data_IF_477315627582
#
_entry.id   IF_477315627582
#
_cell.length_a   1.000
_cell.length_b   1.000
_cell.length_c   1.000
_cell.angle_alpha   90.00
_cell.angle_beta   90.00
_cell.angle_gamma   90.00
#
_symmetry.space_group_name_H-M   'P 1'
#
loop_
_entity.id
_entity.type
_entity.pdbx_description
1 polymer ?
#
# COMPACT_ATOMS: atom_id res chain seq x y z
N UNK A 1 -22.11 -47.21 6.46
CA UNK A 1 -21.57 -46.64 5.21
C UNK A 1 -20.53 -45.58 5.51
N UNK A 2 -19.80 -45.50 5.50
CA UNK A 2 -18.63 -44.60 5.47
C UNK A 2 -18.42 -43.39 5.13
N UNK A 3 -18.71 -42.84 5.73
CA UNK A 3 -19.12 -40.69 5.45
C UNK A 3 -17.83 -40.49 4.62
N UNK A 4 -17.97 -40.00 3.38
CA UNK A 4 -16.82 -39.31 3.22
C UNK A 4 -16.19 -38.18 3.73
N UNK A 5 -14.54 -38.00 3.92
CA UNK A 5 -14.78 -36.95 4.61
C UNK A 5 -14.82 -35.67 4.07
N UNK A 6 -14.61 -34.88 2.84
CA UNK A 6 -15.31 -34.33 2.06
C UNK A 6 -16.28 -33.64 2.27
N UNK A 7 -17.53 -34.51 2.67
CA UNK A 7 -18.32 -34.21 2.80
C UNK A 7 -19.37 -33.72 4.12
N UNK A 8 -17.74 -33.65 5.23
CA UNK A 8 -18.23 -33.47 6.47
C UNK A 8 -18.01 -31.63 6.63
N UNK A 9 -18.56 -31.33 7.27
CA UNK A 9 -18.77 -29.80 8.02
C UNK A 9 -17.38 -29.94 8.45
N UNK A 10 -16.60 -28.46 8.89
CA UNK A 10 -15.50 -28.03 9.07
C UNK A 10 -15.64 -28.27 10.39
N UNK A 11 -17.04 -28.10 11.37
CA UNK A 11 -16.58 -28.34 12.45
C UNK A 11 -16.67 -29.82 13.25
N UNK A 12 -17.17 -30.73 12.39
CA UNK A 12 -17.00 -31.89 12.14
C UNK A 12 -15.56 -32.41 12.06
N UNK A 13 -15.08 -32.01 11.47
CA UNK A 13 -13.41 -32.44 10.92
C UNK A 13 -12.77 -32.35 11.99
N UNK A 14 -12.64 -31.06 12.74
CA UNK A 14 -12.08 -30.32 13.74
C UNK A 14 -12.13 -31.05 14.99
N UNK A 15 -13.58 -31.69 15.43
CA UNK A 15 -13.73 -32.81 16.26
C UNK A 15 -13.14 -33.69 15.89
N UNK A 16 -13.36 -34.30 14.92
CA UNK A 16 -12.31 -35.99 14.64
C UNK A 16 -10.86 -35.47 14.43
N UNK A 17 -10.21 -34.87 14.25
CA UNK A 17 -8.86 -34.63 14.46
C UNK A 17 -8.52 -34.69 15.53
N UNK A 18 -9.25 -33.96 16.79
CA UNK A 18 -9.18 -33.69 18.25
C UNK A 18 -9.95 -34.83 18.99
N UNK A 19 -10.67 -35.93 18.38
CA UNK A 19 -11.26 -36.79 19.64
C UNK A 19 -10.26 -38.02 19.86
N UNK A 20 -8.92 -37.74 19.72
CA UNK A 20 -7.59 -38.50 19.72
C UNK A 20 -7.77 -40.10 19.04
N UNK A 21 -9.10 -40.10 18.44
CA UNK A 21 -9.07 -41.61 17.78
C UNK A 21 -7.99 -41.49 16.45
N UNK A 22 -7.43 -42.60 15.91
CA UNK A 22 -7.24 -42.59 14.87
C UNK A 22 -7.28 -42.48 13.30
N UNK A 23 -8.42 -42.13 13.14
CA UNK A 23 -9.24 -41.61 11.67
C UNK A 23 -10.07 -40.29 12.11
N UNK A 24 -9.84 -38.99 11.36
CA UNK A 24 -8.90 -38.95 9.97
C UNK A 24 -7.13 -39.08 10.69
N UNK A 25 -6.14 -39.32 10.41
CA UNK A 25 -4.83 -38.86 10.96
C UNK A 25 -4.05 -37.77 10.95
N UNK A 26 -3.06 -38.03 11.31
CA UNK A 26 -1.98 -36.38 10.58
C UNK A 26 -1.70 -36.09 9.33
N UNK A 27 -1.88 -37.83 8.65
CA UNK A 27 -1.24 -37.50 7.38
C UNK A 27 -2.39 -36.71 6.67
N UNK A 28 -3.78 -37.20 7.32
CA UNK A 28 -4.91 -36.30 6.36
C UNK A 28 -5.15 -34.83 6.25
N UNK A 29 -4.59 -34.53 8.13
CA UNK A 29 -4.44 -33.06 8.36
C UNK A 29 -3.65 -32.20 7.32
N UNK A 30 -2.45 -33.21 7.15
CA UNK A 30 -1.53 -32.04 6.12
C UNK A 30 -1.73 -32.05 4.95
N UNK A 31 -2.93 -33.02 4.39
CA UNK A 31 -3.57 -32.98 3.23
C UNK A 31 -4.40 -31.73 2.89
N UNK A 32 -5.36 -31.92 4.01
CA UNK A 32 -5.99 -30.91 4.24
C UNK A 32 -5.66 -29.39 4.58
N UNK A 33 -4.50 -29.42 4.94
CA UNK A 33 -3.77 -27.96 5.05
C UNK A 33 -3.13 -27.58 3.65
N UNK A 34 -2.90 -28.38 2.85
CA UNK A 34 -2.13 -28.48 1.54
C UNK A 34 -3.56 -27.58 1.11
N UNK A 35 -4.53 -28.53 1.01
CA UNK A 35 -6.00 -28.26 -0.08
C UNK A 35 -6.49 -26.64 0.26
N UNK A 36 -6.34 -26.47 1.56
CA UNK A 36 -6.60 -25.02 2.34
C UNK A 36 -5.73 -23.94 1.80
N UNK A 37 -4.27 -23.84 1.52
CA UNK A 37 -3.64 -23.58 0.62
C UNK A 37 -3.69 -23.36 -0.45
N UNK A 38 -3.77 -24.60 -1.41
CA UNK A 38 -4.34 -24.10 -2.77
C UNK A 38 -5.52 -23.42 -3.01
N UNK A 39 -6.12 -23.46 -2.52
CA UNK A 39 -7.34 -22.36 -2.44
C UNK A 39 -7.33 -20.97 -2.05
N UNK A 40 -6.48 -20.81 -1.10
CA UNK A 40 -5.97 -19.14 -1.07
C UNK A 40 -4.89 -19.17 -2.13
N UNK A 41 -4.07 -19.85 -2.32
CA UNK A 41 -3.06 -19.39 -3.72
C UNK A 41 -3.86 -19.20 -4.98
N UNK A 42 -5.02 -20.11 -5.57
CA UNK A 42 -5.88 -20.05 -6.52
C UNK A 42 -6.50 -18.52 -6.58
N UNK A 43 -6.90 -18.11 -5.32
CA UNK A 43 -7.98 -16.70 -4.73
C UNK A 43 -7.00 -15.42 -5.33
N UNK A 44 -5.94 -15.91 -4.80
CA UNK A 44 -5.01 -14.68 -5.49
C UNK A 44 -4.61 -14.68 -6.52
N UNK A 45 -4.30 -15.16 -7.69
CA UNK A 45 -4.35 -15.52 -8.86
C UNK A 45 -5.74 -15.31 -9.69
N UNK A 46 -6.25 -15.69 -9.43
CA UNK A 46 -8.18 -15.07 -9.91
C UNK A 46 -8.77 -13.85 -9.61
N UNK A 47 -8.31 -12.75 -8.17
CA UNK A 47 -8.27 -11.98 -7.94
C UNK A 47 -7.10 -11.09 -8.68
N UNK A 48 -5.76 -11.46 -9.47
CA UNK A 48 -4.80 -10.90 -10.15
C UNK A 48 -5.03 -10.70 -11.66
N UNK A 49 -5.96 -11.71 -12.31
CA UNK A 49 -6.30 -11.97 -13.71
C UNK A 49 -7.75 -11.31 -13.89
N UNK A 50 -8.58 -10.94 -12.71
CA UNK A 50 -9.93 -9.82 -13.03
C UNK A 50 -9.91 -9.03 -14.19
N UNK A 51 -10.43 -8.33 -14.58
CA UNK A 51 -10.76 -7.43 -15.72
C UNK A 51 -9.62 -6.21 -15.49
N UNK A 52 -10.52 -5.65 -14.23
CA UNK A 52 -10.12 -4.42 -13.54
C UNK A 52 -8.72 -4.09 -13.67
N UNK A 53 -8.16 -5.45 -13.05
CA UNK A 53 -7.04 -5.27 -12.54
C UNK A 53 -5.50 -5.99 -13.33
N UNK A 54 -6.00 -7.05 -14.57
CA UNK A 54 -5.15 -7.52 -15.56
C UNK A 54 -4.01 -7.07 -16.25
N UNK A 55 -4.64 -5.68 -16.60
CA UNK A 55 -3.24 -4.54 -17.60
C UNK A 55 -2.18 -4.19 -16.60
N UNK A 56 -2.68 -4.33 -15.20
CA UNK A 56 -1.31 -4.28 -14.38
C UNK A 56 -0.37 -5.79 -14.40
N UNK A 57 -0.78 -6.54 -14.55
CA UNK A 57 -0.08 -8.13 -14.60
C UNK A 57 0.39 -8.30 -15.76
N UNK A 58 0.02 -7.71 -16.97
CA UNK A 58 0.40 -8.15 -17.97
C UNK A 58 1.78 -9.02 -18.02
N UNK A 59 2.93 -8.45 -17.40
CA UNK A 59 4.28 -9.16 -17.50
C UNK A 59 4.34 -10.68 -16.98
N UNK A 60 3.24 -10.89 -16.35
CA UNK A 60 3.22 -12.65 -15.65
C UNK A 60 1.85 -12.93 -15.16
N UNK A 61 0.86 -12.66 -15.92
CA UNK A 61 -0.05 -13.17 -16.09
C UNK A 61 -0.61 -14.31 -16.63
N UNK A 62 0.34 -14.96 -17.95
CA UNK A 62 0.30 -16.08 -18.55
C UNK A 62 0.45 -17.10 -17.70
N UNK A 63 1.96 -16.89 -16.57
CA UNK A 63 2.11 -17.84 -16.19
C UNK A 63 1.30 -18.01 -14.91
N UNK A 64 0.93 -16.99 -14.17
CA UNK A 64 -0.20 -17.32 -13.36
C UNK A 64 -1.85 -17.88 -13.32
N UNK A 65 -2.03 -18.07 -14.52
CA UNK A 65 -2.92 -18.63 -15.04
C UNK A 65 -3.06 -20.20 -15.31
N UNK A 66 -1.32 -20.34 -16.04
CA UNK A 66 -0.94 -21.58 -16.05
C UNK A 66 -0.57 -22.16 -14.57
N UNK A 67 -0.44 -21.60 -13.36
CA UNK A 67 -0.69 -22.08 -12.03
C UNK A 67 -1.58 -22.68 -11.40
N UNK A 68 -2.56 -21.48 -11.88
CA UNK A 68 -4.08 -21.49 -11.48
C UNK A 68 -4.57 -22.91 -12.06
N UNK A 69 -4.27 -23.43 -13.23
CA UNK A 69 -4.79 -24.48 -13.75
C UNK A 69 -3.72 -25.64 -13.26
N UNK A 70 -3.04 -25.54 -12.96
CA UNK A 70 -2.03 -26.53 -12.32
C UNK A 70 -2.48 -27.22 -11.10
N UNK A 71 -2.75 -25.72 -10.24
CA UNK A 71 -3.17 -26.03 -8.76
C UNK A 71 -5.52 -26.83 -8.93
N UNK A 72 -5.73 -26.04 -9.84
CA UNK A 72 -7.13 -26.48 -10.03
C UNK A 72 -7.33 -27.89 -10.31
N UNK A 73 -6.42 -28.23 -11.10
CA UNK A 73 -6.66 -29.48 -12.46
C UNK A 73 -5.74 -31.00 -12.02
N UNK A 74 -4.76 -30.06 -10.81
CA UNK A 74 -3.78 -31.43 -10.84
C UNK A 74 -3.33 -31.15 -9.06
N UNK A 75 -2.94 -30.47 -8.15
CA UNK A 75 -3.01 -30.33 -7.11
C UNK A 75 -3.75 -30.48 -6.33
N UNK A 76 -5.06 -29.77 -6.19
CA UNK A 76 -6.30 -29.20 -5.48
C UNK A 76 -6.98 -30.99 -5.00
N UNK A 77 -7.12 -31.61 -6.28
CA UNK A 77 -7.81 -32.86 -6.65
C UNK A 77 -7.03 -34.18 -5.94
N UNK A 78 -5.69 -33.87 -6.50
CA UNK A 78 -4.80 -35.30 -5.82
C UNK A 78 -4.74 -34.83 -4.82
N UNK A 79 -4.34 -33.85 -3.83
CA UNK A 79 -4.73 -33.80 -2.19
C UNK A 79 -5.92 -33.95 -1.95
N UNK A 80 -7.36 -33.68 -2.45
CA UNK A 80 -7.98 -33.78 -1.96
C UNK A 80 -8.38 -35.57 -1.78
N UNK A 81 -8.11 -36.05 -3.16
CA UNK A 81 -7.66 -37.91 -3.00
C UNK A 81 -6.86 -38.46 -1.78
N UNK A 82 -5.80 -37.84 -1.61
CA UNK A 82 -4.66 -38.09 -0.67
C UNK A 82 -5.40 -38.07 0.70
N UNK A 83 -6.37 -37.02 1.01
CA UNK A 83 -6.84 -36.84 2.51
C UNK A 83 -7.50 -37.61 2.34
N UNK A 84 -8.57 -38.65 1.51
CA UNK A 84 -9.72 -39.54 1.98
C UNK A 84 -8.47 -40.82 1.68
N UNK A 85 -7.19 -41.03 1.34
CA UNK A 85 -6.75 -42.56 1.02
C UNK A 85 -5.92 -42.75 1.93
N UNK A 86 -5.40 -41.49 2.79
CA UNK A 86 -4.44 -41.75 4.03
C UNK A 86 -5.30 -41.93 5.40
N UNK A 87 -6.32 -41.58 5.67
CA UNK A 87 -7.71 -41.90 6.21
C UNK A 87 -7.85 -43.35 6.52
N UNK A 88 -8.14 -43.94 5.07
CA UNK A 88 -8.41 -45.17 4.70
C UNK A 88 -7.05 -46.12 4.94
N UNK A 89 -6.60 -46.09 4.56
CA UNK A 89 -5.30 -46.83 4.75
C UNK A 89 -4.43 -46.91 5.79
N UNK A 90 -4.51 -45.63 7.10
CA UNK A 90 -4.40 -45.69 8.16
C UNK A 90 -5.12 -46.66 9.04
N UNK A 91 -6.23 -46.63 8.25
CA UNK A 91 -7.63 -47.21 9.20
C UNK A 91 -7.05 -48.77 8.96
N UNK A 92 -6.93 -49.12 8.28
CA UNK A 92 -6.30 -50.90 7.49
C UNK A 92 -5.40 -51.16 8.51
N UNK A 93 -3.92 -50.19 8.44
CA UNK A 93 -2.71 -50.80 9.17
C UNK A 93 -2.97 -50.77 10.48
N UNK A 94 -3.90 -49.79 11.21
CA UNK A 94 -4.67 -50.28 12.92
C UNK A 94 -5.11 -51.25 12.81
N UNK A 95 -5.72 -51.83 11.77
CA UNK A 95 -7.11 -53.12 12.03
C UNK A 95 -6.12 -54.20 11.63
N UNK A 96 -4.45 -54.50 10.70
CA UNK A 96 -3.93 -55.43 10.69
C UNK A 96 -3.29 -55.43 12.05
N UNK A 97 -2.84 -54.77 12.98
CA UNK A 97 -1.94 -54.43 14.16
C UNK A 97 -2.75 -54.92 15.19
N UNK A 98 -4.38 -54.23 15.18
CA UNK A 98 -5.10 -55.07 16.45
C UNK A 98 -5.40 -56.51 15.63
N UNK A 99 -5.60 -57.13 14.58
CA UNK A 99 -5.44 -58.14 14.43
C UNK A 99 -4.10 -59.11 14.78
N UNK A 100 -2.88 -58.94 14.35
CA UNK A 100 -1.81 -59.33 15.35
C UNK A 100 -1.64 -59.15 16.36
N UNK A 101 -2.40 -58.50 17.32
CA UNK A 101 -1.76 -58.07 18.59
C UNK A 101 -2.70 -59.05 19.39
N UNK A 102 -4.08 -59.46 19.17
CA UNK A 102 -5.50 -60.33 19.23
C UNK A 102 -4.80 -61.82 18.81
N UNK A 103 -3.45 -62.18 18.09
CA UNK A 103 -3.43 -63.27 17.55
C UNK A 103 -2.83 -64.44 18.88
N UNK A 104 -3.16 -65.60 19.05
CA UNK A 104 -2.44 -66.07 19.59
C UNK A 104 -1.38 -67.44 19.26
N UNK A 105 -1.66 -68.02 18.13
CA UNK A 105 -1.04 -68.36 17.37
C UNK A 105 0.27 -67.62 16.45
N UNK A 106 1.39 -68.42 17.59
CA UNK A 106 3.10 -67.53 16.61
C UNK A 106 3.25 -67.51 15.33
N UNK A 107 2.25 -68.69 14.49
CA UNK A 107 2.59 -68.33 13.21
C UNK A 107 2.27 -67.71 11.85
N UNK A 108 0.61 -67.79 12.67
CA UNK A 108 -0.40 -66.29 12.10
C UNK A 108 -0.47 -65.54 12.54
N UNK A 109 0.32 -64.79 13.57
CA UNK A 109 0.64 -63.88 14.51
C UNK A 109 1.94 -63.55 13.83
N UNK A 110 2.51 -63.83 13.56
CA UNK A 110 3.72 -63.54 12.32
C UNK A 110 3.43 -63.09 10.78
N UNK A 111 2.70 -63.90 10.29
CA UNK A 111 1.81 -64.05 9.13
C UNK A 111 1.30 -62.21 8.90
N UNK A 112 0.48 -61.97 10.07
CA UNK A 112 -0.22 -60.80 10.23
C UNK A 112 0.58 -59.69 10.60
N UNK A 113 1.76 -59.99 10.96
CA UNK A 113 2.93 -59.13 11.23
C UNK A 113 3.74 -58.21 10.00
N UNK A 114 3.40 -59.41 9.24
CA UNK A 114 4.11 -58.93 7.15
C UNK A 114 3.19 -58.13 7.04
N UNK A 115 2.09 -58.47 6.76
CA UNK A 115 1.00 -58.13 6.02
C UNK A 115 1.02 -56.67 6.83
N UNK A 116 0.88 -56.32 7.88
CA UNK A 116 0.65 -55.17 8.89
C UNK A 116 1.87 -54.01 8.31
N UNK A 117 3.36 -54.70 8.22
CA UNK A 117 4.20 -54.11 7.45
C UNK A 117 4.33 -53.92 5.92
N UNK A 118 3.10 -54.54 5.23
CA UNK A 118 3.27 -54.42 3.84
C UNK A 118 2.09 -53.18 3.66
N UNK A 119 1.31 -53.02 4.24
CA UNK A 119 0.32 -52.12 4.72
C UNK A 119 0.97 -50.95 4.98
N UNK A 120 1.55 -50.79 6.37
CA UNK A 120 2.80 -49.29 6.40
C UNK A 120 3.24 -48.46 5.35
N UNK A 121 4.04 -49.40 4.37
CA UNK A 121 4.97 -49.24 3.41
C UNK A 121 3.80 -48.73 2.38
N UNK A 122 2.76 -48.72 2.24
CA UNK A 122 1.53 -47.77 1.52
C UNK A 122 1.05 -46.66 2.19
N UNK A 123 1.10 -46.58 3.69
CA UNK A 123 0.73 -45.79 4.60
C UNK A 123 2.03 -44.19 4.62
N UNK A 124 3.05 -45.28 4.00
CA UNK A 124 4.70 -43.93 4.15
C UNK A 124 4.40 -43.28 2.62
N UNK A 125 3.80 -43.69 1.65
CA UNK A 125 4.32 -43.59 0.48
C UNK A 125 3.05 -42.17 0.24
N UNK A 126 1.66 -42.43 1.35
CA UNK A 126 0.62 -41.36 0.86
C UNK A 126 1.13 -39.97 1.50
N UNK A 127 1.88 -39.67 2.31
CA UNK A 127 2.40 -39.00 2.71
C UNK A 127 3.60 -38.11 2.19
N UNK A 128 4.42 -39.04 1.40
CA UNK A 128 5.38 -38.26 0.18
C UNK A 128 4.74 -37.45 -0.64
N UNK A 129 3.91 -38.40 -1.17
CA UNK A 129 2.74 -37.48 -2.39
C UNK A 129 2.53 -36.29 -2.33
N UNK A 130 2.06 -36.27 -0.67
CA UNK A 130 1.53 -34.79 -0.33
C UNK A 130 2.77 -33.43 0.38
N UNK A 131 3.38 -34.30 0.61
CA UNK A 131 5.14 -33.59 0.71
C UNK A 131 5.41 -32.73 -0.42
N UNK A 132 5.37 -33.75 -0.97
CA UNK A 132 5.57 -33.56 -3.06
C UNK A 132 4.75 -32.54 -3.90
N UNK A 133 3.53 -32.56 -3.49
CA UNK A 133 2.33 -31.36 -4.02
C UNK A 133 2.46 -30.55 -3.59
N UNK A 134 2.91 -30.59 -1.72
CA UNK A 134 2.52 -29.61 -0.95
C UNK A 134 3.99 -28.45 -1.54
N UNK A 135 5.48 -29.02 -1.66
CA UNK A 135 6.84 -28.57 -2.24
C UNK A 135 6.27 -27.63 -3.97
N UNK A 136 5.61 -28.12 -4.54
CA UNK A 136 5.15 -27.67 -6.32
C UNK A 136 4.26 -26.10 -5.53
N UNK A 137 3.54 -26.24 -4.39
CA UNK A 137 2.51 -25.71 -4.12
C UNK A 137 2.81 -24.32 -3.72
N UNK A 138 3.72 -24.81 -2.49
CA UNK A 138 4.92 -23.73 -1.79
C UNK A 138 5.78 -23.16 -2.93
N UNK A 139 6.39 -23.21 -3.83
CA UNK A 139 7.23 -22.64 -4.88
C UNK A 139 6.01 -21.70 -5.67
N UNK A 140 4.90 -22.50 -6.24
CA UNK A 140 3.71 -21.44 -6.75
C UNK A 140 3.65 -20.10 -5.59
N UNK A 141 3.02 -20.17 -4.65
CA UNK A 141 2.34 -19.51 -3.72
C UNK A 141 3.82 -18.49 -3.35
N UNK A 142 5.11 -18.79 -3.36
CA UNK A 142 5.87 -17.81 -3.45
C UNK A 142 6.19 -16.54 -4.74
N UNK A 143 5.82 -17.10 -6.00
CA UNK A 143 5.87 -16.42 -6.63
C UNK A 143 5.04 -15.56 -7.05
N UNK A 144 3.51 -16.37 -6.47
CA UNK A 144 2.19 -15.45 -6.67
C UNK A 144 2.18 -14.52 -5.65
N UNK A 145 3.17 -14.52 -4.37
CA UNK A 145 3.34 -13.76 -3.64
C UNK A 145 4.32 -12.49 -4.34
N UNK A 146 5.13 -12.46 -5.13
CA UNK A 146 5.79 -11.56 -5.46
C UNK A 146 5.14 -11.09 -6.74
N UNK A 147 5.01 -11.63 -7.59
CA UNK A 147 3.88 -11.54 -8.68
C UNK A 147 2.65 -10.88 -9.13
N UNK A 148 1.47 -11.24 -7.97
CA UNK A 148 0.45 -11.53 -7.87
C UNK A 148 -0.07 -10.28 -7.23
N UNK A 149 -1.68 -10.25 -6.52
CA UNK A 149 -2.19 -8.94 -6.59
C UNK A 149 -2.16 -8.52 -5.04
N UNK A 150 -1.42 -7.72 -4.93
CA UNK A 150 -0.59 -7.02 -4.02
C UNK A 150 -0.87 -7.04 -2.38
N UNK A 151 -2.38 -6.90 -2.50
CA UNK A 151 -3.69 -6.61 -1.58
C UNK A 151 -3.78 -7.71 -1.06
N UNK A 152 -3.58 -9.01 -1.51
CA UNK A 152 -3.84 -9.83 -1.67
C UNK A 152 -2.88 -11.20 -0.84
N UNK A 153 -1.33 -10.87 -0.89
CA UNK A 153 -0.49 -11.11 -0.44
C UNK A 153 -0.21 -11.64 0.87
N UNK A 154 -0.91 -11.41 2.03
CA UNK A 154 -1.13 -12.56 3.01
C UNK A 154 -2.09 -13.60 3.00
N UNK A 155 -2.42 -13.85 2.14
CA UNK A 155 -3.09 -15.09 1.44
C UNK A 155 -2.27 -15.78 0.67
N UNK A 156 -1.66 -15.18 0.19
CA UNK A 156 0.15 -15.84 -0.83
C UNK A 156 0.87 -16.25 0.65
N UNK A 157 1.11 -15.25 1.44
CA UNK A 157 2.11 -16.12 2.61
C UNK A 157 1.09 -17.23 3.26
N UNK A 158 0.18 -17.14 3.84
CA UNK A 158 -0.80 -18.26 4.19
C UNK A 158 -0.95 -19.49 3.63
N UNK A 159 -1.11 -19.64 2.09
CA UNK A 159 -0.79 -20.79 1.35
C UNK A 159 0.88 -20.55 1.57
N UNK A 160 1.45 -20.27 1.16
CA UNK A 160 3.18 -20.61 1.28
C UNK A 160 3.68 -21.11 2.94
N UNK A 161 3.21 -20.80 3.97
CA UNK A 161 3.33 -21.14 5.15
C UNK A 161 2.52 -22.95 5.62
N UNK A 162 1.77 -22.55 4.86
CA UNK A 162 0.73 -23.77 5.20
C UNK A 162 0.67 -25.03 4.40
N UNK A 163 1.72 -24.92 3.24
CA UNK A 163 2.65 -25.73 2.51
C UNK A 163 3.74 -26.19 3.41
N UNK A 164 4.23 -25.56 3.61
CA UNK A 164 6.07 -25.87 3.97
C UNK A 164 5.55 -26.72 5.13
N UNK A 165 4.31 -26.18 6.15
CA UNK A 165 3.86 -26.83 7.43
C UNK A 165 3.58 -28.14 6.99
N UNK A 166 2.92 -28.36 6.12
CA UNK A 166 1.91 -29.49 6.07
C UNK A 166 3.64 -30.18 5.50
N UNK A 167 4.57 -30.14 4.54
CA UNK A 167 5.75 -31.34 4.28
C UNK A 167 6.28 -31.62 5.62
N UNK A 168 6.45 -30.35 6.55
CA UNK A 168 6.93 -30.29 7.70
C UNK A 168 6.77 -32.32 8.67
N UNK A 169 5.05 -31.87 8.55
CA UNK A 169 4.10 -33.49 8.99
C UNK A 169 4.26 -34.46 8.70
N UNK A 170 4.84 -34.56 6.74
CA UNK A 170 4.55 -35.35 6.22
C UNK A 170 5.99 -36.43 6.35
N UNK A 171 7.06 -35.08 6.57
CA UNK A 171 8.36 -35.94 7.03
C UNK A 171 8.37 -36.24 8.54
N UNK A 172 7.76 -36.07 9.24
CA UNK A 172 7.93 -36.68 10.93
C UNK A 172 6.77 -37.98 10.89
N UNK A 173 5.51 -37.93 10.15
CA UNK A 173 5.35 -39.13 9.89
C UNK A 173 5.83 -40.13 9.24
N UNK A 174 6.63 -39.86 8.23
CA UNK A 174 7.43 -41.22 7.72
C UNK A 174 8.26 -41.58 8.35
N UNK A 175 8.95 -40.68 9.09
CA UNK A 175 10.09 -41.06 9.73
C UNK A 175 9.21 -41.98 11.21
N UNK A 176 8.25 -41.65 11.66
CA UNK A 176 7.83 -42.34 12.88
C UNK A 176 7.39 -44.04 11.87
N UNK A 177 7.30 -43.41 11.31
CA UNK A 177 6.38 -44.94 10.22
C UNK A 177 7.50 -46.08 10.16
N UNK A 178 8.73 -45.49 9.26
CA UNK A 178 10.07 -45.95 9.03
C UNK A 178 10.53 -46.77 10.47
N UNK A 179 10.56 -46.48 12.00
CA UNK A 179 10.83 -46.88 12.87
C UNK A 179 10.19 -48.23 13.00
N UNK A 180 9.36 -48.55 12.53
CA UNK A 180 8.33 -49.81 12.84
C UNK A 180 8.82 -51.35 11.87
N UNK A 181 9.83 -51.02 11.33
CA UNK A 181 10.84 -51.97 10.59
C UNK A 181 11.82 -52.54 11.11
N UNK A 182 12.61 -53.46 10.96
CA UNK A 182 13.81 -54.37 11.79
C UNK A 182 14.69 -54.12 10.58
N UNK A 183 15.91 -54.97 10.75
CA UNK A 183 16.90 -55.49 9.73
C UNK A 183 16.70 -55.67 8.58
N UNK A 184 15.60 -56.35 8.38
CA UNK A 184 15.51 -57.63 7.61
C UNK A 184 14.66 -57.11 5.91
N UNK A 185 14.21 -55.81 6.59
CA UNK A 185 13.83 -54.35 5.29
C UNK A 185 14.78 -53.31 5.73
N UNK A 186 16.09 -53.32 5.54
CA UNK A 186 17.17 -52.46 5.99
C UNK A 186 17.35 -51.60 4.67
N UNK A 187 17.21 -52.12 3.62
CA UNK A 187 17.48 -51.49 2.11
C UNK A 187 16.39 -50.24 1.79
N UNK A 188 15.09 -51.24 2.24
CA UNK A 188 13.82 -50.58 1.86
C UNK A 188 13.74 -49.07 2.90
N UNK A 189 14.09 -49.47 4.14
CA UNK A 189 13.89 -48.64 4.91
C UNK A 189 15.29 -47.48 4.90
N UNK A 190 16.23 -47.34 4.24
CA UNK A 190 17.33 -46.69 4.08
C UNK A 190 16.89 -45.67 2.57
N UNK A 191 16.05 -47.09 1.53
CA UNK A 191 15.79 -45.95 0.26
C UNK A 191 14.39 -44.70 0.54
N UNK A 192 13.94 -44.69 1.82
CA UNK A 192 12.84 -44.13 2.45
C UNK A 192 13.47 -43.19 2.84
N UNK A 193 14.66 -43.42 3.57
CA UNK A 193 15.28 -42.31 4.41
C UNK A 193 15.98 -41.24 3.42
N UNK A 194 16.66 -41.78 2.69
CA UNK A 194 17.14 -40.90 1.60
C UNK A 194 16.32 -40.26 0.72
N UNK A 195 14.96 -40.58 0.62
CA UNK A 195 13.92 -39.68 -0.02
C UNK A 195 13.37 -38.40 1.09
N UNK A 196 13.04 -38.51 2.34
CA UNK A 196 13.07 -37.95 3.36
C UNK A 196 13.82 -36.85 3.74
N UNK A 197 15.29 -37.28 3.51
CA UNK A 197 16.60 -36.45 4.20
C UNK A 197 16.49 -35.11 2.43
N UNK A 198 15.64 -35.53 1.33
CA UNK A 198 15.65 -34.90 0.43
C UNK A 198 14.69 -33.64 0.62
N UNK A 199 13.65 -34.07 1.03
CA UNK A 199 12.42 -33.60 1.51
C UNK A 199 12.74 -32.21 2.41
N UNK A 200 13.69 -32.87 3.23
CA UNK A 200 14.00 -32.66 4.49
C UNK A 200 14.79 -31.10 4.28
N UNK A 201 15.82 -31.02 2.88
CA UNK A 201 16.42 -29.91 2.29
C UNK A 201 15.70 -28.97 1.58
N UNK A 202 14.77 -29.88 0.95
CA UNK A 202 13.89 -28.80 0.56
C UNK A 202 12.97 -27.69 1.07
N UNK A 203 12.54 -28.77 2.50
CA UNK A 203 11.69 -27.81 3.63
C UNK A 203 12.54 -26.62 4.20
N UNK A 204 13.91 -27.09 4.07
CA UNK A 204 14.62 -25.81 5.04
C UNK A 204 15.36 -24.54 3.91
N UNK A 205 14.95 -24.79 2.67
CA UNK A 205 15.17 -23.67 1.97
C UNK A 205 13.65 -22.80 1.83
N UNK A 206 12.70 -23.37 1.54
CA UNK A 206 10.90 -23.34 1.66
C UNK A 206 11.04 -22.49 3.03
N UNK A 207 11.28 -22.74 3.84
CA UNK A 207 11.35 -21.92 5.02
C UNK A 207 12.27 -20.90 5.16
N UNK A 208 13.35 -20.69 4.87
CA UNK A 208 13.99 -19.36 4.19
C UNK A 208 13.48 -18.78 3.64
N UNK A 209 12.94 -19.07 2.19
CA UNK A 209 11.95 -18.65 1.77
C UNK A 209 10.90 -17.69 2.39
N UNK A 210 9.83 -18.59 3.10
CA UNK A 210 9.07 -18.02 4.15
C UNK A 210 9.00 -16.64 4.74
N UNK A 211 11.33 -16.70 5.76
CA UNK A 211 11.12 -15.44 6.42
C UNK A 211 11.39 -14.51 5.22
N UNK A 212 11.80 -14.84 4.53
CA UNK A 212 12.16 -13.28 3.85
C UNK A 212 11.22 -12.82 2.89
N UNK A 213 10.06 -13.56 2.70
CA UNK A 213 8.91 -12.74 2.06
C UNK A 213 8.28 -12.02 3.16
N UNK A 214 8.10 -12.21 4.60
CA UNK A 214 8.25 -11.48 5.70
C UNK A 214 9.14 -10.17 5.88
N UNK A 215 9.87 -10.47 5.95
CA UNK A 215 10.58 -9.08 5.47
C UNK A 215 10.98 -8.28 4.54
N UNK A 216 10.11 -9.20 3.39
CA UNK A 216 10.14 -7.90 2.23
C UNK A 216 8.82 -7.01 3.05
N UNK A 217 7.91 -7.63 3.66
CA UNK A 217 6.61 -6.90 4.31
C UNK A 217 7.33 -5.78 5.43
N UNK A 218 7.90 -6.15 5.75
CA UNK A 218 8.62 -4.84 6.96
C UNK A 218 9.14 -3.87 6.07
N UNK A 219 10.44 -4.72 5.13
CA UNK A 219 10.90 -3.46 4.57
C UNK A 219 9.97 -2.49 4.15
N UNK A 220 8.86 -2.85 3.17
CA UNK A 220 8.18 -2.02 2.66
C UNK A 220 7.33 -0.89 3.96
N UNK A 221 7.13 -1.42 4.76
CA UNK A 221 6.79 -0.41 6.23
C UNK A 221 7.85 0.64 6.30
N UNK A 222 9.29 -0.44 6.80
CA UNK A 222 10.25 0.55 7.00
C UNK A 222 10.70 1.71 6.31
N UNK A 223 10.12 1.90 4.88
CA UNK A 223 10.01 2.63 4.20
C UNK A 223 9.36 3.70 3.96
N UNK A 224 8.64 4.05 4.90
CA UNK A 224 7.49 4.42 4.92
C UNK A 224 7.89 5.13 6.19
N UNK A 225 8.85 5.14 7.16
CA UNK A 225 8.63 5.50 8.40
C UNK A 225 9.58 6.92 8.47
N UNK A 226 10.71 7.07 7.61
CA UNK A 226 11.15 8.69 7.70
C UNK A 226 9.67 9.59 7.20
N UNK A 227 9.09 9.37 6.33
CA UNK A 227 7.59 10.07 5.93
C UNK A 227 6.84 10.28 7.17
N UNK A 228 6.66 9.22 7.95
CA UNK A 228 5.27 9.45 9.18
C UNK A 228 6.18 10.04 10.24
N UNK A 229 7.32 9.39 10.30
CA UNK A 229 8.45 10.63 11.53
C UNK A 229 8.05 11.99 11.05
N UNK A 230 8.67 12.42 10.20
CA UNK A 230 8.76 13.73 9.40
C UNK A 230 7.74 14.56 9.94
N UNK A 231 6.37 13.65 9.10
CA UNK A 231 5.49 14.66 9.42
C UNK A 231 4.95 14.75 10.95
N UNK A 232 4.74 13.48 11.90
CA UNK A 232 4.68 13.93 13.18
C UNK A 232 5.40 14.73 13.62
N UNK A 233 6.96 15.23 13.41
CA UNK A 233 7.65 16.11 13.72
C UNK A 233 7.43 17.41 13.42
N UNK A 234 7.50 17.84 12.24
CA UNK A 234 6.73 18.88 11.89
C UNK A 234 5.97 19.32 12.81
N UNK A 235 4.82 18.77 12.11
CA UNK A 235 3.58 19.29 13.36
C UNK A 235 4.11 18.92 14.68
N UNK A 236 4.31 18.32 15.52
CA UNK A 236 4.84 18.85 16.41
C UNK A 236 5.80 19.86 16.96
N UNK A 237 6.77 20.41 16.51
CA UNK A 237 7.58 21.20 16.15
C UNK A 237 6.64 22.95 16.14
N UNK A 238 5.68 22.99 14.68
CA UNK A 238 5.08 23.86 14.96
C UNK A 238 3.82 24.27 15.75
N UNK A 239 2.95 22.88 16.56
CA UNK A 239 2.10 22.87 16.76
C UNK A 239 1.97 23.71 18.47
N UNK A 240 3.81 23.42 19.18
CA UNK A 240 4.10 23.77 20.22
C UNK A 240 4.71 25.42 20.60
N UNK A 241 5.07 25.77 19.10
CA UNK A 241 5.68 27.28 19.59
C UNK A 241 4.94 28.31 19.16
N UNK A 242 5.07 29.29 20.33
CA UNK A 242 4.67 30.71 19.85
C UNK A 242 5.65 31.50 19.54
N UNK A 243 5.49 31.62 18.18
CA UNK A 243 6.37 32.26 17.65
C UNK A 243 7.39 31.42 16.36
N UNK A 244 7.07 30.43 15.40
CA UNK A 244 7.64 30.20 14.35
C UNK A 244 6.99 30.77 13.29
N UNK A 245 8.12 30.62 12.36
CA UNK A 245 7.51 31.46 10.97
C UNK A 245 7.05 30.27 10.11
N UNK A 246 5.76 30.81 9.52
CA UNK A 246 5.12 29.73 8.79
C UNK A 246 5.53 29.25 7.83
N UNK A 247 6.50 29.97 7.12
CA UNK A 247 7.60 30.10 6.00
C UNK A 247 8.52 28.71 6.58
N UNK A 248 9.09 28.65 7.41
CA UNK A 248 9.73 27.36 7.88
C UNK A 248 8.74 26.14 8.15
N UNK A 249 7.90 26.08 8.42
CA UNK A 249 7.48 25.23 8.41
C UNK A 249 6.85 24.61 7.15
N UNK A 250 6.21 25.31 6.43
CA UNK A 250 6.48 24.82 5.20
C UNK A 250 7.76 24.40 4.04
N UNK A 251 8.47 25.03 4.21
CA UNK A 251 10.08 24.72 3.89
C UNK A 251 10.15 23.45 3.79
N UNK A 252 10.26 22.66 5.80
CA UNK A 252 10.49 21.80 6.03
C UNK A 252 9.23 20.49 5.74
N UNK A 253 8.23 20.91 5.26
CA UNK A 253 7.63 19.97 4.24
C UNK A 253 7.72 19.50 2.97
N UNK A 254 8.35 20.75 2.53
CA UNK A 254 8.70 20.77 1.01
C UNK A 254 9.61 19.64 0.62
N UNK A 255 10.92 19.72 1.58
CA UNK A 255 11.97 19.13 1.91
C UNK A 255 11.58 17.73 2.09
N UNK A 256 10.56 17.58 3.17
CA UNK A 256 10.37 15.96 3.47
C UNK A 256 9.35 15.40 2.16
N UNK A 257 8.57 16.31 1.69
CA UNK A 257 7.87 15.49 0.10
C UNK A 257 8.81 15.50 -0.72
N UNK A 258 10.23 16.57 -1.12
CA UNK A 258 10.99 16.08 -2.09
C UNK A 258 11.62 14.82 -1.81
N UNK A 259 12.21 14.74 -0.75
CA UNK A 259 13.13 13.52 -0.23
C UNK A 259 12.42 12.17 -0.33
N UNK A 260 11.02 12.06 -0.06
CA UNK A 260 10.27 11.00 -0.01
C UNK A 260 9.21 10.74 -1.21
N UNK A 261 9.90 11.44 -2.19
CA UNK A 261 8.52 11.83 -3.68
C UNK A 261 8.75 10.36 -4.28
N UNK A 262 9.32 9.47 -3.82
CA UNK A 262 9.48 7.96 -4.81
C UNK A 262 8.00 7.38 -4.45
N UNK A 263 7.89 7.69 -2.86
CA UNK A 263 6.89 7.13 -1.80
C UNK A 263 5.64 7.54 -2.54
N UNK A 264 5.65 8.80 -2.28
CA UNK A 264 4.27 9.55 -2.61
C UNK A 264 4.07 8.92 -4.03
N UNK A 265 4.85 9.20 -4.78
CA UNK A 265 4.91 9.30 -6.55
C UNK A 265 5.11 7.74 -7.21
N UNK A 266 4.65 6.55 -6.93
CA UNK A 266 4.85 5.94 -7.11
C UNK A 266 5.21 5.60 -8.93
N UNK A 267 4.28 6.11 -9.92
CA UNK A 267 4.53 6.07 -10.90
C UNK A 267 4.95 7.93 -11.54
N UNK A 268 5.85 8.05 -12.21
CA UNK A 268 6.51 9.50 -13.08
C UNK A 268 6.71 10.26 -11.39
N UNK A 269 7.40 9.97 -10.86
CA UNK A 269 7.89 10.73 -9.83
C UNK A 269 8.17 12.61 -10.17
N UNK A 270 8.17 13.40 -9.27
CA UNK A 270 7.93 14.96 -9.76
C UNK A 270 9.82 14.89 -9.87
N UNK A 271 10.09 15.81 -11.18
CA UNK A 271 11.23 15.43 -11.57
C UNK A 271 11.94 17.40 -11.16
N UNK A 272 10.56 18.12 -10.70
CA UNK A 272 11.08 19.57 -10.58
C UNK A 272 10.43 19.85 -8.84
N UNK A 273 10.31 20.63 -8.40
CA UNK A 273 10.35 21.31 -7.00
C UNK A 273 8.82 21.73 -7.15
N UNK A 274 8.71 22.50 -8.19
CA UNK A 274 7.01 22.95 -8.39
C UNK A 274 6.00 22.06 -8.80
N UNK A 275 6.46 20.61 -9.55
CA UNK A 275 5.43 19.57 -9.32
C UNK A 275 5.18 19.00 -8.24
N UNK A 276 6.48 18.92 -7.26
CA UNK A 276 5.67 18.18 -6.08
C UNK A 276 4.33 19.39 -5.18
N UNK A 277 4.35 20.35 -5.74
CA UNK A 277 2.77 21.62 -4.96
C UNK A 277 1.90 21.40 -5.54
N UNK A 278 1.47 20.01 -4.77
CA UNK A 278 0.17 19.53 -4.96
C UNK A 278 -0.69 19.08 -3.88
N UNK A 279 -1.61 20.20 -2.83
CA UNK A 279 -2.42 19.83 -1.71
C UNK A 279 -3.40 18.40 -1.99
N UNK A 280 -4.18 17.94 -2.87
CA UNK A 280 -4.33 17.29 -3.16
C UNK A 280 -3.84 15.70 -2.99
N UNK A 281 -2.67 15.24 -3.36
CA UNK A 281 -1.78 14.40 -3.28
C UNK A 281 -0.99 14.35 -1.65
N UNK A 282 -1.02 15.46 -1.15
CA UNK A 282 -0.06 15.75 -0.22
C UNK A 282 -0.97 15.45 1.12
N UNK A 283 -2.83 15.61 0.85
CA UNK A 283 -3.40 14.80 1.51
C UNK A 283 -3.82 13.48 1.46
N UNK A 284 -4.37 13.23 0.64
CA UNK A 284 -4.17 11.39 0.28
C UNK A 284 -3.30 10.67 0.60
N UNK A 285 -2.32 11.35 0.10
CA UNK A 285 -0.59 10.14 0.40
C UNK A 285 0.14 10.58 1.55
N UNK A 286 -0.06 11.43 1.88
CA UNK A 286 0.90 11.78 3.38
C UNK A 286 0.46 12.43 4.68
N UNK A 287 -0.58 13.08 4.64
CA UNK A 287 -2.30 13.08 5.81
C UNK A 287 -2.96 12.47 5.88
N UNK A 288 -3.06 11.13 5.06
CA UNK A 288 -4.43 10.29 4.95
C UNK A 288 -5.62 11.17 5.39
N UNK A 289 -6.00 12.06 4.29
CA UNK A 289 -7.23 12.52 4.32
C UNK A 289 -7.79 12.19 3.07
N UNK A 290 -9.19 12.06 3.11
CA UNK A 290 -9.62 12.07 1.85
C UNK A 290 -10.43 13.46 1.23
N UNK A 291 -9.67 13.18 -0.21
CA UNK A 291 -9.51 14.50 -0.86
C UNK A 291 -10.97 14.25 -1.37
N UNK A 292 -12.18 15.47 -1.43
CA UNK A 292 -13.48 15.50 -2.29
C UNK A 292 -13.46 16.59 -3.76
N UNK A 293 -13.67 16.24 -4.22
CA UNK A 293 -13.84 17.32 -5.32
C UNK A 293 -15.44 17.29 -6.13
N UNK A 294 -16.36 17.84 -5.44
CA UNK A 294 -17.98 17.80 -5.95
C UNK A 294 -18.38 19.39 -6.26
N UNK A 295 -19.46 19.28 -6.97
CA UNK A 295 -20.23 20.33 -7.49
C UNK A 295 -20.26 21.37 -6.46
N UNK A 296 -21.38 21.41 -5.74
CA UNK A 296 -21.80 22.00 -4.31
C UNK A 296 -21.83 21.28 -3.15
N UNK A 297 -20.98 22.26 -2.10
CA UNK A 297 -20.99 21.96 -0.88
C UNK A 297 -22.25 23.16 -0.15
N UNK A 298 -23.08 22.86 -0.13
CA UNK A 298 -24.33 23.54 0.98
C UNK A 298 -23.87 23.35 1.89
N UNK A 299 -23.35 24.39 3.35
CA UNK A 299 -23.60 24.40 4.71
C UNK A 299 -24.82 24.94 5.03
N UNK A 300 -26.00 23.96 5.75
CA UNK A 300 -27.38 24.15 6.31
C UNK A 300 -26.73 25.26 7.35
N UNK A 301 -27.06 27.01 7.05
CA UNK A 301 -27.32 27.55 8.09
C UNK A 301 -28.43 28.00 8.89
N UNK A 302 -28.61 28.20 10.08
CA UNK A 302 -30.16 28.14 10.81
C UNK A 302 -31.17 29.07 10.12
N UNK A 303 -31.11 30.02 9.24
CA UNK A 303 -31.81 30.64 8.18
C UNK A 303 -32.08 30.18 7.20
N UNK A 304 -32.33 28.54 7.05
CA UNK A 304 -32.44 27.78 5.83
C UNK A 304 -32.18 28.63 4.33
N UNK A 305 -30.96 29.09 4.18
CA UNK A 305 -30.39 29.35 3.15
C UNK A 305 -29.06 28.18 3.19
N UNK A 306 -28.65 27.74 1.80
CA UNK A 306 -27.63 26.94 1.98
C UNK A 306 -26.44 27.87 1.08
N UNK A 307 -25.50 27.88 1.96
CA UNK A 307 -24.26 28.80 1.63
C UNK A 307 -23.04 27.97 0.94
N UNK A 308 -22.63 28.54 -0.61
CA UNK A 308 -22.04 27.48 -1.03
C UNK A 308 -20.35 28.39 -0.81
N UNK A 309 -19.60 27.00 -0.18
CA UNK A 309 -18.58 27.29 0.19
C UNK A 309 -17.43 26.59 -0.60
N UNK A 310 -16.38 27.51 -0.42
CA UNK A 310 -15.50 27.22 -1.14
C UNK A 310 -14.42 25.81 -1.15
N UNK A 311 -14.65 25.84 0.06
CA UNK A 311 -13.69 24.38 0.92
C UNK A 311 -14.08 24.58 2.41
N UNK A 312 -13.88 22.98 2.50
CA UNK A 312 -14.31 22.78 3.77
C UNK A 312 -13.22 21.35 4.32
N UNK A 313 -12.50 21.43 5.84
CA UNK A 313 -11.91 20.60 6.26
C UNK A 313 -12.84 20.18 7.82
N UNK A 314 -13.05 18.62 7.70
CA UNK A 314 -12.97 18.06 9.17
C UNK A 314 -12.04 17.02 9.37
N UNK A 315 -11.16 17.52 10.26
CA UNK A 315 -10.06 17.06 10.53
C UNK A 315 -10.13 15.48 11.61
N UNK A 316 -10.99 15.16 12.52
CA UNK A 316 -11.57 13.87 12.84
C UNK A 316 -12.01 12.94 11.92
N UNK A 317 -12.47 13.64 10.92
CA UNK A 317 -13.22 12.37 9.92
C UNK A 317 -12.09 12.06 8.81
N UNK A 318 -10.91 12.95 8.89
CA UNK A 318 -10.12 13.43 8.05
C UNK A 318 -10.24 13.46 6.46
N UNK A 319 -11.78 14.18 6.07
CA UNK A 319 -12.19 14.63 4.98
C UNK A 319 -11.81 15.92 4.62
N UNK A 320 -11.23 16.27 3.64
CA UNK A 320 -11.06 17.37 2.96
C UNK A 320 -12.08 17.72 1.53
N UNK A 321 -13.07 18.73 1.69
CA UNK A 321 -14.10 18.85 0.43
C UNK A 321 -13.33 20.26 -0.55
N UNK A 322 -13.12 20.37 -1.56
CA UNK A 322 -13.09 21.00 -2.26
C UNK A 322 -14.39 21.08 -3.37
N UNK A 323 -14.54 22.70 -3.77
CA UNK A 323 -15.54 23.08 -4.82
C UNK A 323 -15.29 23.06 -6.26
N UNK A 324 -16.19 22.19 -6.88
CA UNK A 324 -15.73 22.26 -8.12
C UNK A 324 -16.08 23.38 -9.61
N UNK A 325 -17.33 24.33 -8.74
CA UNK A 325 -17.64 25.67 -9.33
C UNK A 325 -16.02 26.15 -9.35
N UNK A 326 -15.12 26.66 -8.87
CA UNK A 326 -14.08 27.59 -9.30
C UNK A 326 -12.91 26.90 -9.94
N UNK A 327 -12.44 28.14 -10.48
CA UNK A 327 -11.22 27.86 -11.31
C UNK A 327 -10.20 27.09 -11.05
N UNK A 328 -9.31 26.24 -11.35
CA UNK A 328 -8.25 25.52 -10.95
C UNK A 328 -7.22 25.90 -10.21
N UNK A 329 -6.51 27.53 -10.17
CA UNK A 329 -5.81 28.32 -9.48
C UNK A 329 -6.59 28.16 -8.19
N UNK A 330 -7.84 28.83 -7.99
CA UNK A 330 -8.51 29.17 -6.90
C UNK A 330 -8.50 27.62 -6.23
N UNK A 331 -9.19 26.79 -6.52
CA UNK A 331 -9.16 25.32 -6.27
C UNK A 331 -7.28 24.93 -5.62
N UNK A 332 -6.67 25.06 -5.87
CA UNK A 332 -5.20 24.79 -5.80
C UNK A 332 -5.14 25.98 -4.17
N UNK A 333 -5.53 27.17 -4.40
CA UNK A 333 -5.13 27.94 -3.36
C UNK A 333 -5.93 27.30 -2.11
N UNK A 334 -7.09 27.21 -2.18
CA UNK A 334 -7.81 27.05 -0.84
C UNK A 334 -7.91 25.17 -0.98
N UNK A 335 -7.40 24.33 -1.61
CA UNK A 335 -6.71 22.96 -0.49
C UNK A 335 -5.29 23.67 -0.17
N UNK A 336 -4.50 24.26 -0.63
CA UNK A 336 -3.19 24.60 0.09
C UNK A 336 -3.34 25.53 1.67
N UNK A 337 -4.74 26.07 1.33
CA UNK A 337 -5.51 26.59 3.03
C UNK A 337 -5.74 26.13 3.76
N UNK A 338 -6.72 24.94 3.09
CA UNK A 338 -6.90 23.33 3.79
C UNK A 338 -5.73 22.86 4.49
N UNK A 339 -4.71 22.63 3.69
CA UNK A 339 -3.83 22.05 4.40
C UNK A 339 -3.15 22.37 5.05
N UNK A 340 -2.88 23.83 5.53
CA UNK A 340 -2.27 24.72 6.12
C UNK A 340 -3.41 24.46 7.91
N UNK A 341 -4.93 24.13 7.60
CA UNK A 341 -5.39 24.01 8.54
C UNK A 341 -5.05 22.29 9.50
N UNK A 342 -4.86 21.40 8.47
CA UNK A 342 -4.57 20.08 8.96
C UNK A 342 -3.14 20.18 9.38
N UNK A 343 -2.03 20.83 9.02
CA UNK A 343 -0.86 20.85 9.65
C UNK A 343 -0.66 21.84 10.97
N UNK A 344 -1.33 22.89 10.70
CA UNK A 344 -1.01 24.01 12.25
C UNK A 344 -2.04 23.91 12.97
N UNK A 345 -3.36 23.82 12.80
CA UNK A 345 -4.28 24.16 13.65
C UNK A 345 -5.07 22.57 13.83
N UNK A 346 -5.68 22.81 15.18
CA UNK A 346 -6.09 21.68 16.08
C UNK A 346 -7.64 21.53 16.06
N UNK A 347 -8.61 22.52 15.50
CA UNK A 347 -9.38 23.06 15.50
C UNK A 347 -10.74 21.65 14.68
N UNK A 348 -11.76 20.71 15.09
CA UNK A 348 -12.41 19.79 14.77
C UNK A 348 -13.47 20.12 13.41
N UNK A 349 -13.83 21.53 13.41
CA UNK A 349 -14.60 21.71 11.53
C UNK A 349 -14.52 23.31 11.15
N UNK A 350 -13.92 23.37 10.10
CA UNK A 350 -13.30 24.42 9.68
C UNK A 350 -14.52 25.35 8.46
N UNK A 351 -15.06 26.18 8.16
CA UNK A 351 -15.92 26.14 6.94
C UNK A 351 -15.27 28.05 6.84
N UNK A 352 -14.93 27.71 5.75
CA UNK A 352 -14.48 29.00 4.36
C UNK A 352 -15.92 29.43 4.64
N UNK A 353 -16.13 31.06 4.64
CA UNK A 353 -17.40 32.43 4.14
C UNK A 353 -18.57 31.63 4.97
N UNK A 354 -19.00 31.46 6.74
CA UNK A 354 -19.39 32.02 7.29
C UNK A 354 -19.81 33.34 7.94
N UNK A 355 -20.18 34.22 7.68
CA UNK A 355 -20.57 35.33 8.45
C UNK A 355 -20.59 35.35 9.36
N UNK A 356 -20.00 36.11 10.58
CA UNK A 356 -19.49 36.07 11.85
C UNK A 356 -20.93 36.70 12.82
N UNK A 357 -21.75 36.06 12.88
CA UNK A 357 -22.73 36.48 13.94
C UNK A 357 -23.56 36.36 15.22
N UNK A 358 -22.59 34.85 15.29
CA UNK A 358 -22.87 34.68 16.51
C UNK A 358 -21.63 33.97 17.44
N UNK A 359 -20.35 34.50 17.77
CA UNK A 359 -19.58 33.60 18.80
C UNK A 359 -18.20 34.74 19.09
N UNK A 360 -18.20 34.89 20.70
CA UNK A 360 -17.10 35.86 21.01
C UNK A 360 -15.88 36.01 20.93
N UNK A 361 -15.27 35.50 19.79
CA UNK A 361 -13.56 34.87 19.60
C UNK A 361 -13.07 35.29 18.40
N UNK A 362 -14.03 36.63 17.62
CA UNK A 362 -13.45 37.20 16.39
C UNK A 362 -11.54 36.99 15.86
N UNK A 363 -11.46 37.93 17.17
CA UNK A 363 -9.99 37.97 17.02
C UNK A 363 -8.83 37.15 16.51
N UNK A 364 -9.59 35.92 17.31
CA UNK A 364 -8.78 34.43 17.41
C UNK A 364 -8.95 33.66 16.18
N UNK A 365 -10.27 34.26 15.84
CA UNK A 365 -9.92 33.20 14.18
C UNK A 365 -9.37 33.70 13.10
N UNK A 366 -10.06 35.27 13.18
CA UNK A 366 -9.23 35.96 12.51
C UNK A 366 -7.38 35.76 12.28
N UNK A 367 -6.74 35.09 13.50
CA UNK A 367 -5.29 34.74 13.02
C UNK A 367 -4.86 33.34 12.64
N UNK A 368 -6.12 32.32 12.75
CA UNK A 368 -6.30 31.26 12.47
C UNK A 368 -6.13 30.83 11.10
N UNK A 369 -7.12 31.76 10.12
CA UNK A 369 -7.29 32.14 8.43
C UNK A 369 -6.29 32.55 8.10
N UNK A 370 -5.69 33.75 8.66
CA UNK A 370 -4.62 34.60 7.99
C UNK A 370 -3.84 33.73 8.03
N UNK A 371 -3.02 32.26 9.45
CA UNK A 371 -1.82 31.67 9.57
C UNK A 371 -2.09 30.49 7.78
N UNK A 372 -3.01 30.44 8.04
CA UNK A 372 -3.97 29.24 6.71
C UNK A 372 -3.24 29.92 5.43
N UNK A 373 -3.94 31.21 5.43
CA UNK A 373 -3.60 32.20 3.85
C UNK A 373 -2.33 31.69 3.47
N UNK A 374 -1.40 32.43 4.86
CA UNK A 374 -0.14 32.48 4.86
C UNK A 374 0.92 31.20 4.46
N UNK A 375 0.52 30.31 4.36
CA UNK A 375 0.94 28.69 4.73
C UNK A 375 0.16 28.10 2.89
N UNK A 376 -0.75 28.84 2.50
CA UNK A 376 -1.41 28.45 0.71
C UNK A 376 0.02 29.37 -0.16
N UNK A 377 -0.29 30.31 0.70
CA UNK A 377 0.78 31.09 -0.54
C UNK A 377 2.48 30.65 -0.43
N UNK A 378 3.21 30.74 0.96
CA UNK A 378 4.29 30.38 0.92
C UNK A 378 4.25 28.86 0.48
N UNK A 379 3.39 27.76 0.33
CA UNK A 379 3.33 26.49 -0.09
C UNK A 379 3.61 26.56 -1.49
N UNK A 380 2.21 27.53 -2.34
CA UNK A 380 2.17 27.31 -3.33
C UNK A 380 3.37 28.56 -4.07
N UNK A 381 4.22 29.29 -3.68
CA UNK A 381 4.84 30.29 -4.03
C UNK A 381 6.04 30.40 -3.24
N UNK A 382 6.78 29.30 -3.29
CA UNK A 382 8.15 29.22 -2.65
C UNK A 382 8.86 30.14 -2.50
N UNK A 383 9.62 30.85 -1.70
CA UNK A 383 10.88 32.04 -1.78
C UNK A 383 11.41 31.58 -2.69
N UNK A 384 12.71 30.81 -2.41
CA UNK A 384 13.23 30.29 -3.11
C UNK A 384 13.01 30.13 -4.93
N UNK A 385 12.44 29.70 -5.34
CA UNK A 385 11.54 29.31 -6.56
C UNK A 385 10.55 30.64 -7.43
N UNK A 386 10.43 31.00 -6.70
CA UNK A 386 9.68 32.64 -6.86
C UNK A 386 10.57 33.74 -7.49
N UNK A 387 11.70 33.32 -7.02
CA UNK A 387 13.25 34.91 -6.82
C UNK A 387 14.07 33.52 -8.27
N UNK A 388 13.82 32.42 -8.42
CA UNK A 388 14.87 31.83 -9.51
C UNK A 388 14.26 32.13 -10.50
N UNK A 389 12.63 31.85 -10.65
CA UNK A 389 11.67 32.41 -12.17
C UNK A 389 11.38 33.84 -12.47
N UNK A 390 12.11 34.64 -11.57
CA UNK A 390 11.30 36.03 -11.46
C UNK A 390 12.91 36.27 -12.44
N UNK A 391 14.11 36.42 -11.56
CA UNK A 391 15.56 35.97 -12.44
C UNK A 391 15.63 35.58 -13.65
N UNK A 392 15.27 34.29 -14.00
CA UNK A 392 15.28 33.66 -15.52
C UNK A 392 14.01 34.78 -16.42
N UNK A 393 13.00 35.66 -15.81
CA UNK A 393 12.24 36.45 -17.10
C UNK A 393 12.94 37.68 -17.18
N UNK A 394 13.21 38.25 -15.94
CA UNK A 394 13.67 39.66 -15.76
C UNK A 394 14.89 40.07 -15.86
N UNK A 395 15.99 39.41 -15.55
CA UNK A 395 17.53 39.47 -15.37
C UNK A 395 18.26 40.56 -14.25
N UNK A 396 16.95 40.48 -13.37
CA UNK A 396 17.07 41.41 -12.20
C UNK A 396 16.75 41.12 -11.26
N UNK A 397 16.66 41.22 -9.99
CA UNK A 397 16.94 40.89 -8.79
C UNK A 397 15.95 41.36 -7.79
N UNK A 398 15.79 42.92 -8.40
CA UNK A 398 14.94 43.59 -8.51
C UNK A 398 14.84 44.50 -9.17
N UNK A 399 13.29 44.72 -9.94
CA UNK A 399 12.92 44.78 -10.78
C UNK A 399 12.55 46.72 -10.59
N UNK A 400 12.89 47.31 -11.41
CA UNK A 400 12.88 48.92 -11.30
C UNK A 400 12.15 49.21 -12.64
N UNK A 401 11.67 50.37 -12.82
CA UNK A 401 11.19 51.10 -14.35
C UNK A 401 12.63 52.17 -14.45
N UNK A 402 12.82 51.07 -15.55
CA UNK A 402 14.31 52.98 -16.13
C UNK A 402 14.24 52.19 -17.33
N UNK A 403 15.15 53.02 -18.25
CA UNK A 403 14.90 53.14 -19.45
C UNK A 403 15.42 51.93 -20.15
N UNK A 404 15.77 50.99 -19.37
CA UNK A 404 16.30 49.63 -20.00
C UNK A 404 15.31 48.74 -19.60
N UNK A 405 14.63 48.33 -18.98
CA UNK A 405 13.91 47.68 -18.40
C UNK A 405 12.32 48.26 -19.20
N UNK A 406 12.14 49.07 -19.59
CA UNK A 406 11.07 49.92 -20.52
C UNK A 406 11.33 49.66 -21.94
N UNK A 407 12.40 49.68 -22.37
CA UNK A 407 12.83 49.22 -23.50
C UNK A 407 12.85 47.78 -23.90
N UNK A 408 13.33 46.83 -22.93
CA UNK A 408 13.00 45.21 -22.83
C UNK A 408 11.50 45.10 -22.74
N UNK A 409 10.46 45.94 -22.73
CA UNK A 409 8.97 45.62 -22.77
C UNK A 409 8.26 46.27 -24.00
N UNK A 410 8.62 45.84 -25.17
CA UNK A 410 8.91 45.99 -26.25
C UNK A 410 9.21 47.09 -26.67
N UNK A 411 9.90 48.24 -26.92
CA UNK A 411 10.78 49.42 -26.83
C UNK A 411 9.70 50.68 -25.98
N UNK A 412 9.34 50.27 -25.20
CA UNK A 412 8.24 51.27 -24.69
C UNK A 412 9.50 52.57 -23.94
N UNK A 413 8.91 53.43 -23.47
CA UNK A 413 9.32 54.46 -23.03
C UNK A 413 9.24 54.39 -21.24
N UNK A 414 9.68 55.01 -20.93
CA UNK A 414 9.38 55.18 -18.98
C UNK A 414 8.16 55.91 -18.93
N UNK A 415 7.47 56.85 -19.36
CA UNK A 415 6.18 57.11 -19.21
C UNK A 415 5.07 56.12 -19.68
N UNK A 416 5.07 55.83 -20.26
CA UNK A 416 3.99 54.57 -20.84
C UNK A 416 3.97 53.69 -20.16
N UNK A 417 5.13 52.98 -19.40
CA UNK A 417 4.75 51.81 -17.76
C UNK A 417 4.86 52.29 -16.98
N UNK A 418 4.58 53.66 -16.70
CA UNK A 418 4.16 54.26 -15.08
C UNK A 418 2.70 55.04 -15.16
N UNK A 419 2.56 55.26 -16.51
CA UNK A 419 0.84 55.36 -16.21
C UNK A 419 0.22 54.51 -16.32
N UNK A 420 0.83 53.08 -17.41
CA UNK A 420 -0.19 52.06 -17.60
C UNK A 420 -0.35 51.17 -15.73
N UNK A 421 1.04 51.73 -15.44
CA UNK A 421 1.41 50.92 -13.78
C UNK A 421 0.24 51.38 -12.53
N UNK A 422 0.54 52.57 -12.84
CA UNK A 422 0.05 53.79 -11.99
C UNK A 422 1.01 53.23 -10.65
N UNK A 423 0.89 52.76 -9.48
CA UNK A 423 1.59 52.33 -8.21
C UNK A 423 2.32 51.16 -7.99
N UNK A 424 2.91 50.70 -7.30
CA UNK A 424 3.75 49.09 -7.09
C UNK A 424 2.68 48.11 -7.53
N UNK A 425 1.38 48.36 -6.79
CA UNK A 425 0.45 46.57 -7.07
C UNK A 425 -0.08 46.60 -8.92
N UNK A 426 0.10 47.66 -9.42
CA UNK A 426 0.02 47.61 -10.61
C UNK A 426 1.28 47.33 -11.38
N UNK A 427 2.43 47.84 -10.88
CA UNK A 427 3.86 47.15 -11.52
C UNK A 427 3.88 45.37 -11.20
N UNK A 428 3.18 44.92 -10.16
CA UNK A 428 3.33 43.79 -10.00
C UNK A 428 2.41 42.91 -10.45
N UNK A 429 1.25 43.18 -10.86
CA UNK A 429 0.42 42.92 -11.80
C UNK A 429 0.51 42.84 -12.99
N UNK A 430 1.43 43.77 -13.59
CA UNK A 430 2.20 43.64 -14.96
C UNK A 430 3.03 42.55 -14.90
N UNK A 431 4.48 42.48 -14.28
CA UNK A 431 4.96 41.45 -14.13
C UNK A 431 4.56 39.72 -13.53
N UNK A 432 3.38 39.86 -12.92
CA UNK A 432 2.55 38.42 -12.64
C UNK A 432 2.19 37.85 -14.19
N UNK A 433 1.91 38.49 -14.70
CA UNK A 433 1.08 38.41 -15.70
C UNK A 433 1.68 38.49 -17.34
N UNK A 434 2.59 39.06 -17.40
CA UNK A 434 4.01 39.01 -18.99
C UNK A 434 4.05 37.44 -19.27
N UNK A 435 4.21 38.02 -20.41
CA UNK A 435 4.19 36.59 -21.30
C UNK A 435 5.75 37.00 -22.35
N UNK A 436 5.86 38.36 -21.99
CA UNK A 436 7.02 38.68 -23.13
C UNK A 436 8.40 39.27 -22.33
N UNK A 437 9.74 39.10 -21.99
CA UNK A 437 10.22 40.28 -22.31
C UNK A 437 11.81 39.95 -22.57
N UNK A 438 12.12 40.99 -22.89
CA UNK A 438 13.47 41.30 -23.60
C UNK A 438 13.48 40.69 -25.18
N UNK A 439 12.38 40.59 -25.88
CA UNK A 439 12.42 40.27 -27.20
C UNK A 439 12.07 38.03 -26.88
N UNK A 440 12.04 38.01 -25.73
CA UNK A 440 11.88 36.27 -25.12
C UNK A 440 10.67 35.94 -24.92
N UNK A 441 9.74 35.12 -25.25
CA UNK A 441 8.55 34.37 -24.69
C UNK A 441 8.82 33.57 -23.60
N UNK A 442 7.86 33.40 -22.51
CA UNK A 442 7.87 32.60 -21.66
C UNK A 442 6.64 32.83 -21.25
N UNK A 443 6.25 31.63 -20.28
CA UNK A 443 5.40 31.17 -19.08
C UNK A 443 4.78 32.37 -18.51
N UNK A 444 3.48 33.21 -18.16
CA UNK A 444 4.05 34.33 -16.86
C UNK A 444 4.18 34.05 -15.35
N UNK A 445 4.77 34.49 -14.29
CA UNK A 445 4.83 34.05 -13.30
C UNK A 445 3.54 33.50 -12.60
N UNK A 446 2.32 33.60 -12.81
CA UNK A 446 1.28 33.06 -12.29
C UNK A 446 0.86 31.90 -13.30
N UNK A 447 0.88 31.80 -14.44
CA UNK A 447 1.02 30.39 -15.09
C UNK A 447 1.81 29.20 -14.61
N UNK A 448 2.73 29.35 -14.40
CA UNK A 448 3.85 28.56 -14.03
C UNK A 448 4.13 27.95 -12.67
N UNK A 449 3.35 29.32 -11.24
CA UNK A 449 3.04 28.17 -10.11
C UNK A 449 1.60 27.90 -9.66
N UNK A 450 0.43 27.97 -11.01
CA UNK A 450 -0.76 28.05 -11.07
C UNK A 450 -1.48 28.68 -10.00
N UNK A 451 -1.59 29.59 -9.71
CA UNK A 451 -2.16 31.04 -8.82
C UNK A 451 -2.70 32.10 -9.02
N UNK A 452 -3.43 33.08 -8.93
CA UNK A 452 -3.96 33.82 -9.74
C UNK A 452 -3.04 35.12 -9.76
N UNK A 453 -3.51 35.81 -10.78
CA UNK A 453 -2.29 37.20 -10.95
C UNK A 453 -1.94 38.04 -9.55
N UNK A 454 -3.41 38.31 -9.08
CA UNK A 454 -3.29 38.66 -7.39
C UNK A 454 -2.46 38.30 -6.29
N UNK A 455 -2.69 36.98 -6.03
CA UNK A 455 -2.17 36.49 -4.95
C UNK A 455 -0.40 36.26 -5.55
N UNK A 456 0.17 36.54 -6.74
CA UNK A 456 1.55 36.30 -7.12
C UNK A 456 1.85 37.95 -7.38
N UNK A 457 1.19 38.84 -7.60
CA UNK A 457 1.37 40.07 -7.47
C UNK A 457 1.53 40.69 -5.60
N UNK A 458 1.07 40.32 -5.23
CA UNK A 458 1.43 40.23 -3.22
C UNK A 458 2.10 39.67 -2.99
N UNK A 459 2.73 38.31 -3.35
CA UNK A 459 3.97 37.79 -3.03
C UNK A 459 5.18 38.11 -3.72
N UNK A 460 5.41 39.11 -4.57
CA UNK A 460 6.33 40.03 -5.39
C UNK A 460 6.67 40.81 -4.38
N UNK A 461 5.51 41.56 -4.17
CA UNK A 461 5.51 42.53 -2.87
C UNK A 461 6.45 42.36 -1.82
N UNK A 462 5.24 41.61 -0.77
CA UNK A 462 6.08 40.24 0.05
C UNK A 462 7.86 40.19 0.07
N UNK A 463 8.02 40.14 -1.36
CA UNK A 463 9.69 39.34 -0.70
C UNK A 463 10.50 40.71 -1.41
N UNK A 464 10.07 41.97 -1.76
CA UNK A 464 10.24 43.06 -2.36
C UNK A 464 11.29 43.05 -3.75
N UNK A 465 10.62 42.25 -4.93
CA UNK A 465 11.39 41.83 -5.22
C UNK A 465 11.20 43.01 -7.22
N UNK A 466 10.31 44.42 -6.39
CA UNK A 466 10.36 45.16 -7.48
C UNK A 466 10.15 47.03 -6.74
N UNK A 467 10.70 47.77 -7.15
CA UNK A 467 10.09 49.46 -6.70
C UNK A 467 9.52 49.72 -7.93
N UNK A 468 8.91 50.60 -7.46
CA UNK A 468 7.80 51.38 -8.27
C UNK A 468 8.65 52.86 -8.47
#
# INVERSE_FOLDING_TARGET
MEIDLLEKTVNELMHKFGAGNHKPGSGSAAAFQGMVSAKLISTVISLTGDEKRRHLYSHCIIQLLEYFDEIENRIYPKLAELFVSDSIQFDKTIKSRIARDNEEDEFIKNQLRRQALEDLKISINIPFEIALLCKELAEIASYVFDNGFKSARGDSQVGLSGSVSAISGCIAIIRLNVLSFNSDEYEYTKHVVNQVNKLDDDYKKLNQLIDTKVEVLKEEFNKKIPLFEGVNQIIKKHKATSGFEIEDCVRDLQILIWENKHLIWKINPPKSHLEILQPDVIFKKVLGYDYISSSSYGVHTDNDNSLEVAGIIDQPNKIVAISNIYPDNVKKFTAAHELGHAILHKQSILHRDIPSDFIETKGKRDKVEFEADKFATYFLMPTKWVNIEFESRFGKDIFIIDEDSSFKFGGRRVSDLTTECKDLRGLSRKLSSSESFDGKHFNSLSKTFNVSIEAMAIRLEELNLLKF
#
